data_IF_278743651778
#
_entry.id   IF_278743651778
#
_cell.length_a   1.000
_cell.length_b   1.000
_cell.length_c   1.000
_cell.angle_alpha   90.00
_cell.angle_beta   90.00
_cell.angle_gamma   90.00
#
_symmetry.space_group_name_H-M   'P 1'
#
loop_
_entity.id
_entity.type
_entity.pdbx_description
1 polymer ?
#
# COMPACT_ATOMS: atom_id res chain seq x y z
N UNK A 1 24.84 34.83 -7.51
CA UNK A 1 24.21 34.85 -8.00
C UNK A 1 24.01 33.58 -8.48
N UNK A 2 24.72 32.62 -8.93
CA UNK A 2 25.01 31.28 -9.61
C UNK A 2 24.71 30.63 -7.93
N UNK A 3 25.16 30.49 -6.92
CA UNK A 3 24.81 29.69 -5.64
C UNK A 3 23.84 29.75 -5.05
N UNK A 4 22.79 31.09 -5.36
CA UNK A 4 21.44 31.39 -5.38
C UNK A 4 20.71 30.10 -6.11
N UNK A 5 21.19 30.26 -6.80
CA UNK A 5 19.70 29.37 -8.16
C UNK A 5 20.48 27.76 -8.26
N UNK A 6 21.77 27.43 -7.71
CA UNK A 6 21.96 26.06 -7.00
C UNK A 6 21.48 25.64 -5.73
N UNK A 7 20.78 26.20 -4.95
CA UNK A 7 20.43 26.25 -3.78
C UNK A 7 18.67 25.94 -3.85
N UNK A 8 18.27 27.15 -4.68
CA UNK A 8 16.99 26.91 -5.14
C UNK A 8 16.36 25.56 -6.07
N UNK A 9 17.50 25.23 -6.90
CA UNK A 9 17.56 24.31 -7.32
C UNK A 9 17.33 22.39 -6.45
N UNK A 10 18.54 22.53 -5.91
CA UNK A 10 18.75 21.41 -4.68
C UNK A 10 17.28 21.29 -4.00
N UNK A 11 16.70 22.62 -3.36
CA UNK A 11 15.49 22.41 -2.62
C UNK A 11 14.24 21.97 -3.71
N UNK A 12 14.23 22.65 -4.79
CA UNK A 12 13.36 21.90 -5.58
C UNK A 12 13.62 20.30 -6.13
N UNK A 13 14.56 20.13 -5.79
CA UNK A 13 14.69 18.78 -6.33
C UNK A 13 14.07 17.86 -5.25
N UNK A 14 14.90 18.42 -4.33
CA UNK A 14 14.43 17.62 -2.43
C UNK A 14 13.40 17.55 -2.05
N UNK A 15 12.15 18.65 -2.64
CA UNK A 15 10.87 19.06 -2.46
C UNK A 15 10.13 17.82 -3.54
N UNK A 16 10.35 17.42 -4.60
CA UNK A 16 9.82 16.96 -5.78
C UNK A 16 10.07 15.16 -5.29
N UNK A 17 11.28 14.74 -4.88
CA UNK A 17 11.46 13.59 -4.46
C UNK A 17 10.66 13.12 -3.03
N UNK A 18 10.01 14.24 -2.38
CA UNK A 18 9.52 13.85 -1.10
C UNK A 18 7.88 14.42 -1.12
N UNK A 19 7.61 14.70 -2.39
CA UNK A 19 6.10 14.92 -2.52
C UNK A 19 5.14 13.94 -3.39
N UNK A 20 5.82 13.13 -3.59
CA UNK A 20 4.71 11.20 -4.11
C UNK A 20 4.78 10.09 -3.38
N UNK A 21 4.13 11.45 -2.21
CA UNK A 21 3.10 9.96 -1.38
C UNK A 21 1.59 9.61 -2.40
N UNK A 22 2.34 8.48 -2.78
CA UNK A 22 1.18 7.73 -3.52
C UNK A 22 -0.01 7.69 -2.84
N UNK A 23 -1.35 8.02 -3.20
CA UNK A 23 -2.92 7.60 -2.67
C UNK A 23 -2.76 6.56 -2.11
N UNK A 24 -2.89 6.18 -0.77
CA UNK A 24 -3.82 5.17 -0.17
C UNK A 24 -4.93 4.86 -0.42
N UNK A 25 -5.48 3.68 -0.88
CA UNK A 25 -7.09 3.27 -1.10
C UNK A 25 -7.64 2.55 -0.21
N UNK A 26 -8.28 3.58 0.98
CA UNK A 26 -8.72 2.29 1.92
C UNK A 26 -9.84 2.68 1.29
N UNK A 27 -10.90 1.08 1.17
CA UNK A 27 -12.51 0.61 1.10
C UNK A 27 -12.55 -0.49 1.58
N UNK A 28 -14.05 -0.45 2.04
CA UNK A 28 -14.90 -1.79 2.18
C UNK A 28 -15.24 -2.58 1.09
N UNK A 29 -14.60 -3.85 1.02
CA UNK A 29 -14.89 -4.44 0.45
C UNK A 29 -15.84 -5.58 1.16
N UNK A 30 -16.56 -6.65 0.25
CA UNK A 30 -17.54 -7.93 0.50
C UNK A 30 -17.41 -9.19 0.26
N UNK A 31 -17.10 -9.72 1.30
CA UNK A 31 -17.05 -11.41 1.06
C UNK A 31 -18.69 -11.73 1.65
N UNK A 32 -19.51 -12.49 0.82
CA UNK A 32 -20.41 -13.29 1.45
C UNK A 32 -21.47 -12.18 2.48
N UNK A 33 -21.50 -10.74 1.62
CA UNK A 33 -22.31 -9.95 2.41
C UNK A 33 -21.57 -9.33 3.54
N UNK A 34 -20.71 -9.73 4.24
CA UNK A 34 -19.97 -9.05 5.41
C UNK A 34 -19.13 -7.99 4.91
N UNK A 35 -18.77 -7.00 5.40
CA UNK A 35 -17.86 -5.86 5.00
C UNK A 35 -16.36 -6.33 5.99
N UNK A 36 -15.87 -6.12 4.82
CA UNK A 36 -14.14 -6.71 4.93
C UNK A 36 -13.56 -5.06 4.72
N UNK A 37 -12.34 -4.62 5.41
CA UNK A 37 -11.29 -3.48 5.15
C UNK A 37 -10.53 -3.89 4.03
N UNK A 38 -10.00 -3.35 3.34
CA UNK A 38 -8.94 -3.20 2.04
C UNK A 38 -8.37 -1.81 2.08
N UNK A 39 -6.97 -1.89 2.29
CA UNK A 39 -6.30 -0.60 2.57
C UNK A 39 -4.77 -1.12 1.67
N UNK A 40 -4.65 -0.06 0.53
CA UNK A 40 -3.50 -0.80 -0.60
C UNK A 40 -2.88 0.57 -1.45
N UNK A 41 -1.41 0.49 -1.81
CA UNK A 41 -1.36 1.71 -2.18
C UNK A 41 0.26 1.43 -2.58
N UNK A 42 1.01 2.35 -2.53
CA UNK A 42 2.23 2.90 -2.20
C UNK A 42 2.41 3.77 -1.47
N UNK A 43 4.04 2.91 -0.93
CA UNK A 43 4.38 4.13 0.14
C UNK A 43 5.82 4.52 -0.34
N UNK A 44 6.33 5.65 -0.05
CA UNK A 44 7.62 6.36 -0.75
C UNK A 44 8.31 5.82 -2.37
N UNK A 45 6.70 5.85 -3.08
CA UNK A 45 7.06 6.08 -4.29
C UNK A 45 7.54 4.53 -4.84
N UNK A 46 7.78 3.45 -3.89
CA UNK A 46 9.22 2.37 -4.45
C UNK A 46 8.30 1.09 -3.63
N UNK A 47 7.82 1.05 -2.55
CA UNK A 47 7.25 0.39 -1.71
C UNK A 47 5.45 0.01 -1.73
N UNK A 48 5.49 -1.23 -2.54
CA UNK A 48 3.70 -1.56 -2.72
C UNK A 48 3.67 -2.00 -1.00
N UNK A 49 2.18 -1.71 -0.94
CA UNK A 49 1.54 -2.73 0.35
C UNK A 49 0.05 -3.19 0.09
N UNK A 50 -0.78 -4.15 0.97
CA UNK A 50 -2.27 -4.39 0.47
C UNK A 50 -2.31 -4.89 2.41
N UNK A 51 -2.82 -4.34 2.84
CA UNK A 51 -3.64 -4.76 4.36
C UNK A 51 -5.02 -4.85 4.12
N UNK A 52 -5.42 -6.33 4.51
CA UNK A 52 -7.06 -6.70 4.98
C UNK A 52 -7.38 -6.62 6.26
N UNK A 53 -8.63 -6.78 6.54
CA UNK A 53 -8.98 -6.59 7.97
C UNK A 53 -10.50 -7.44 7.66
N UNK A 54 -10.70 -8.50 8.02
CA UNK A 54 -12.20 -9.04 8.10
C UNK A 54 -12.68 -9.95 9.89
N UNK A 55 -13.54 -9.21 10.40
CA UNK A 55 -13.70 -9.69 11.94
C UNK A 55 -14.29 -11.14 11.46
N UNK A 56 -14.86 -11.76 10.62
CA UNK A 56 -15.39 -13.37 10.64
C UNK A 56 -15.17 -13.85 9.86
N UNK A 57 -14.13 -13.77 8.48
CA UNK A 57 -13.40 -14.81 8.16
C UNK A 57 -12.18 -14.95 8.29
N UNK A 58 -11.57 -15.93 8.13
CA UNK A 58 -10.14 -15.64 8.11
C UNK A 58 -9.85 -15.50 6.26
N UNK A 59 -8.58 -14.56 6.18
CA UNK A 59 -8.34 -12.88 5.37
C UNK A 59 -6.86 -13.62 4.85
N UNK A 60 -6.27 -12.58 3.98
CA UNK A 60 -5.01 -12.70 3.18
C UNK A 60 -5.05 -11.56 2.88
N UNK A 61 -3.26 -10.99 2.52
CA UNK A 61 -3.35 -9.93 1.61
C UNK A 61 -2.12 -9.89 0.47
N UNK A 62 -1.89 -9.73 -0.22
CA UNK A 62 -0.98 -9.41 -1.40
C UNK A 62 -0.17 -8.51 -2.34
N UNK A 63 0.59 -8.13 -2.33
CA UNK A 63 1.26 -7.01 -3.19
C UNK A 63 1.99 -7.31 -4.13
N UNK A 64 2.21 -7.40 -5.37
CA UNK A 64 3.42 -7.66 -6.12
C UNK A 64 4.22 -8.52 -5.74
N UNK A 65 3.56 -9.91 -5.52
CA UNK A 65 4.40 -11.50 -5.01
C UNK A 65 4.46 -11.54 -3.92
N UNK A 66 4.24 -10.55 -3.02
CA UNK A 66 4.51 -10.27 -1.51
C UNK A 66 3.32 -11.24 -0.99
N UNK A 67 3.12 -11.33 0.33
CA UNK A 67 2.26 -12.38 0.71
C UNK A 67 2.13 -11.91 2.09
N UNK A 68 0.93 -12.09 2.85
CA UNK A 68 1.04 -11.84 4.44
C UNK A 68 0.81 -13.53 4.97
N UNK A 69 0.56 -14.48 3.81
CA UNK A 69 -0.23 -15.79 4.37
C UNK A 69 -1.70 -15.51 4.81
N UNK A 70 -2.25 -16.72 5.53
CA UNK A 70 -3.54 -16.32 5.51
C UNK A 70 -3.78 -16.14 7.11
N UNK A 71 -4.28 -14.95 7.70
CA UNK A 71 -4.33 -14.55 8.71
C UNK A 71 -6.12 -14.94 9.80
N UNK A 72 -6.17 -15.35 11.05
CA UNK A 72 -7.14 -15.58 11.60
C UNK A 72 -8.59 -14.43 11.54
N UNK A 73 -9.48 -14.77 11.85
CA UNK A 73 -10.35 -13.49 11.90
C UNK A 73 -10.41 -12.17 13.13
N UNK A 74 -10.17 -10.91 12.70
CA UNK A 74 -10.01 -10.00 13.96
C UNK A 74 -7.87 -10.00 13.57
N UNK A 75 -7.40 -10.32 13.12
CA UNK A 75 -5.98 -10.22 12.68
C UNK A 75 -5.79 -9.16 11.61
N UNK A 76 -4.87 -7.90 11.07
CA UNK A 76 -4.70 -7.42 10.15
C UNK A 76 -3.85 -8.29 9.59
N UNK A 77 -4.04 -8.63 8.39
CA UNK A 77 -3.28 -9.34 7.75
C UNK A 77 -2.29 -8.19 6.21
N UNK A 78 -1.21 -8.05 6.73
CA UNK A 78 -0.36 -7.03 5.73
C UNK A 78 0.77 -7.78 5.07
N UNK A 79 0.53 -7.56 3.61
CA UNK A 79 1.65 -7.91 2.98
C UNK A 79 2.27 -6.36 2.26
N UNK A 80 3.62 -6.42 2.39
CA UNK A 80 4.75 -5.36 2.07
C UNK A 80 5.92 -5.80 1.09
N UNK A 81 6.33 -5.17 0.28
CA UNK A 81 7.25 -5.28 -0.36
C UNK A 81 7.71 -4.36 -1.22
N UNK A 82 9.32 -4.37 -1.46
CA UNK A 82 10.07 -3.33 -2.80
C UNK A 82 9.07 -3.82 -4.26
N UNK A 83 8.13 -2.91 -4.65
CA UNK A 83 8.10 -2.72 -6.14
C UNK A 83 8.60 -2.42 -6.73
N UNK A 84 9.19 -1.28 -6.52
CA UNK A 84 9.99 0.12 -7.45
C UNK A 84 8.96 0.77 -8.48
N UNK A 85 9.60 1.05 -9.94
CA UNK A 85 8.55 2.07 -10.70
C UNK A 85 6.95 0.86 -11.34
N UNK A 86 7.53 -0.66 -11.10
CA UNK A 86 6.19 -1.25 -11.42
C UNK A 86 5.01 -1.14 -10.99
N UNK A 87 3.86 -0.75 -12.11
CA UNK A 87 2.27 -1.15 -11.62
C UNK A 87 1.86 -1.80 -10.18
N UNK A 88 1.50 -1.35 -9.26
CA UNK A 88 0.74 -1.32 -7.95
C UNK A 88 -0.35 -2.95 -8.38
N UNK A 89 0.08 -4.36 -7.61
CA UNK A 89 -1.04 -4.74 -8.10
C UNK A 89 -1.21 -5.59 -6.45
N UNK A 90 -1.94 -4.99 -6.16
CA UNK A 90 -2.76 -5.54 -4.41
C UNK A 90 -4.17 -6.14 -4.61
N UNK A 91 -3.96 -7.24 -3.96
CA UNK A 91 -4.78 -8.09 -4.11
C UNK A 91 -5.40 -8.71 -1.93
N UNK A 92 -6.52 -8.73 -2.18
CA UNK A 92 -7.06 -9.59 -0.64
C UNK A 92 -8.03 -10.53 -1.24
N UNK A 93 -8.06 -11.57 -0.07
CA UNK A 93 -9.22 -12.50 -0.21
C UNK A 93 -9.74 -13.09 1.43
N UNK A 94 -10.82 -13.25 1.22
CA UNK A 94 -11.12 -14.04 2.29
C UNK A 94 -11.96 -15.86 2.10
N UNK A 95 -11.90 -16.34 3.14
CA UNK A 95 -12.59 -18.32 3.33
C UNK A 95 -12.82 -18.25 4.74
N UNK A 96 -13.87 -19.19 4.51
CA UNK A 96 -14.76 -20.06 5.51
C UNK A 96 -16.31 -19.30 5.07
#
# INVERSE_FOLDING_TARGET
>A
MKVKKSLVAAALCTALCAGVSGAALARTVYYKGTGVYWNYGRNAGVFGFSDCNSQKYEHCSSVNGYSSGWQQPGTLSQAWGFVGPSTIQAYWNCRG
#
